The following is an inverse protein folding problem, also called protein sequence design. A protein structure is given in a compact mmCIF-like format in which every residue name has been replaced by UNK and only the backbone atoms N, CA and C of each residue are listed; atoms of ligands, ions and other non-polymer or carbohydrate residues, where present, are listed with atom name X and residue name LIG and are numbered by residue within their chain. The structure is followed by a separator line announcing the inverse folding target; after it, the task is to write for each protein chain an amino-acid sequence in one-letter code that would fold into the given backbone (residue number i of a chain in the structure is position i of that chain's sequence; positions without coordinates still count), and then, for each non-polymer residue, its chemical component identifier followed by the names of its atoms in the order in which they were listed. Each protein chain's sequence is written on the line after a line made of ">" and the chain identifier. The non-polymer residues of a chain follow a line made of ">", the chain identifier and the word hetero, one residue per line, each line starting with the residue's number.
data_IF_202224788060
#
_entry.id   IF_202224788060
#
_cell.length_a   1.000
_cell.length_b   1.000
_cell.length_c   1.000
_cell.angle_alpha   90.00
_cell.angle_beta   90.00
_cell.angle_gamma   90.00
#
_symmetry.space_group_name_H-M   'P 1'
#
loop_
_entity.id
_entity.type
_entity.pdbx_description
1 polymer ?
#
# COMPACT_ATOMS: atom_id res chain seq x y z
N UNK A 1 23.45 -10.98 -10.64
CA UNK A 1 22.28 -11.31 -12.16
C UNK A 1 21.11 -11.37 -11.71
N UNK A 2 20.12 -10.42 -13.09
CA UNK A 2 19.24 -9.77 -13.16
C UNK A 2 17.95 -10.81 -12.42
N UNK A 3 17.61 -10.92 -11.85
CA UNK A 3 16.15 -11.73 -10.97
C UNK A 3 14.76 -11.39 -11.95
N UNK A 4 14.63 -12.04 -12.85
CA UNK A 4 13.49 -11.48 -13.86
C UNK A 4 12.43 -11.57 -13.83
N UNK A 5 12.09 -12.89 -12.82
CA UNK A 5 10.78 -13.17 -12.23
C UNK A 5 10.61 -11.69 -11.28
N UNK A 6 11.26 -11.15 -10.28
CA UNK A 6 11.06 -10.42 -9.48
C UNK A 6 10.78 -8.82 -9.92
N UNK A 7 11.60 -8.65 -11.07
CA UNK A 7 11.61 -7.74 -11.70
C UNK A 7 10.02 -7.26 -12.70
N UNK A 8 9.55 -8.16 -13.21
CA UNK A 8 8.27 -8.02 -13.64
C UNK A 8 7.47 -8.17 -12.98
N UNK A 9 7.65 -9.14 -11.62
CA UNK A 9 6.58 -8.64 -11.00
C UNK A 9 6.59 -7.22 -9.94
N UNK A 10 7.71 -6.51 -9.82
CA UNK A 10 7.18 -5.40 -9.46
C UNK A 10 7.42 -4.09 -10.61
N UNK A 11 7.45 -4.26 -11.91
CA UNK A 11 6.63 -3.41 -12.83
C UNK A 11 5.39 -3.63 -12.86
N UNK A 12 5.20 -4.85 -12.69
CA UNK A 12 3.50 -5.02 -12.95
C UNK A 12 2.70 -4.55 -11.87
N UNK A 13 3.51 -4.23 -10.34
CA UNK A 13 2.45 -3.80 -9.34
C UNK A 13 2.69 -2.51 -9.33
N UNK A 14 3.87 -1.99 -10.04
CA UNK A 14 3.89 -0.13 -10.04
C UNK A 14 3.01 0.33 -11.74
N UNK A 15 2.61 -0.34 -12.26
CA UNK A 15 1.35 -0.10 -13.41
C UNK A 15 0.33 0.19 -13.06
N UNK A 16 0.08 -1.40 -12.14
CA UNK A 16 -1.40 -1.19 -11.22
C UNK A 16 -1.28 0.08 -10.35
N UNK A 17 -0.82 0.60 -9.61
CA UNK A 17 -0.64 1.12 -8.75
C UNK A 17 -0.92 2.83 -9.58
N UNK A 18 -0.02 3.06 -10.84
CA UNK A 18 -0.43 4.20 -11.60
C UNK A 18 -1.76 3.92 -12.08
N UNK A 19 -2.62 2.88 -12.38
CA UNK A 19 -4.08 2.86 -12.73
C UNK A 19 -4.58 3.16 -12.10
N UNK A 20 -4.49 2.80 -10.94
CA UNK A 20 -5.38 2.73 -9.83
C UNK A 20 -5.60 4.24 -9.15
N UNK A 21 -4.24 4.90 -9.01
CA UNK A 21 -3.72 6.03 -8.23
C UNK A 21 -4.49 7.27 -9.30
N UNK A 22 -4.61 6.84 -10.93
CA UNK A 22 -4.90 7.86 -11.63
C UNK A 22 -6.41 7.99 -11.74
N UNK A 23 -6.68 6.35 -11.97
CA UNK A 23 -8.63 6.38 -11.74
C UNK A 23 -8.84 7.14 -10.52
N UNK A 24 -8.17 7.13 -9.44
CA UNK A 24 -9.14 7.47 -8.29
C UNK A 24 -9.03 9.05 -8.48
N UNK A 25 -8.09 9.50 -8.66
CA UNK A 25 -7.96 10.79 -8.66
C UNK A 25 -8.51 11.50 -9.53
N UNK A 26 -8.96 10.58 -10.89
CA UNK A 26 -10.19 10.87 -11.85
C UNK A 26 -11.50 10.88 -10.94
N UNK A 27 -11.89 9.98 -10.60
CA UNK A 27 -13.14 10.15 -9.73
C UNK A 27 -12.97 11.27 -8.96
N UNK A 28 -12.19 11.73 -8.38
CA UNK A 28 -12.22 13.33 -7.60
C UNK A 28 -12.03 14.32 -8.33
N UNK A 29 -11.86 14.51 -9.35
CA UNK A 29 -11.88 15.49 -10.12
C UNK A 29 -12.85 15.92 -10.81
N UNK A 30 -13.87 14.75 -10.30
CA UNK A 30 -14.93 15.16 -11.56
C UNK A 30 -15.97 14.97 -10.22
N UNK A 31 -15.90 15.02 -8.86
CA UNK A 31 -17.09 15.64 -7.77
C UNK A 31 -17.18 16.96 -8.38
N UNK A 32 -18.34 17.29 -7.55
CA UNK A 32 -18.97 18.79 -7.77
C UNK A 32 -18.26 19.84 -6.47
N UNK A 33 -18.15 18.94 -5.64
CA UNK A 33 -17.32 19.47 -4.49
C UNK A 33 -16.12 18.82 -3.74
N UNK A 34 -15.27 18.95 -3.88
CA UNK A 34 -13.93 18.54 -3.89
C UNK A 34 -13.48 19.42 -2.54
N UNK A 35 -12.96 17.79 -1.81
CA UNK A 35 -12.16 17.73 -0.49
C UNK A 35 -10.71 17.28 -0.43
N UNK A 36 -9.99 17.48 -0.04
CA UNK A 36 -8.48 16.95 0.12
C UNK A 36 -8.48 15.67 1.42
N UNK A 37 -9.99 15.95 1.90
CA UNK A 37 -9.97 14.76 2.77
C UNK A 37 -10.59 13.36 2.24
N UNK A 38 -11.40 13.78 0.74
CA UNK A 38 -12.05 12.71 0.44
C UNK A 38 -11.47 11.24 0.23
N UNK A 39 -11.88 10.31 0.33
CA UNK A 39 -11.20 8.83 0.22
C UNK A 39 -11.07 8.53 -1.06
N UNK A 40 -11.50 9.11 -2.36
CA UNK A 40 -10.58 9.20 -3.55
C UNK A 40 -9.27 9.75 -4.11
N UNK A 41 -9.28 10.81 -3.58
CA UNK A 41 -8.09 11.37 -3.47
C UNK A 41 -6.48 11.59 -2.38
N UNK A 42 -7.15 10.78 -1.18
CA UNK A 42 -6.26 10.28 -0.20
C UNK A 42 -6.00 9.17 -0.89
N UNK A 43 -7.05 8.00 -1.02
CA UNK A 43 -6.08 6.39 -1.57
C UNK A 43 -5.57 6.82 -2.67
N UNK A 44 -5.78 7.77 -3.96
CA UNK A 44 -5.58 8.00 -5.01
C UNK A 44 -3.74 8.86 -5.21
N UNK A 45 -3.67 9.57 -4.05
CA UNK A 45 -2.28 9.81 -4.10
C UNK A 45 -1.65 9.28 -3.08
N UNK A 46 -2.61 8.39 -1.65
CA UNK A 46 -1.23 7.01 -1.26
C UNK A 46 -0.80 6.11 -1.91
N UNK A 47 -1.78 5.53 -3.17
CA UNK A 47 -0.89 4.87 -3.72
C UNK A 47 -0.11 4.98 -5.28
N UNK A 48 0.14 6.34 -5.77
CA UNK A 48 0.58 7.07 -6.07
C UNK A 48 2.07 6.92 -5.65
N UNK A 49 2.17 7.61 -4.11
CA UNK A 49 3.62 7.39 -3.57
C UNK A 49 4.37 5.90 -3.29
N UNK A 50 3.46 5.31 -3.78
CA UNK A 50 4.02 4.33 -4.31
C UNK A 50 4.85 3.62 -5.06
N UNK A 51 4.56 4.16 -6.14
CA UNK A 51 5.28 4.11 -7.04
C UNK A 51 6.82 4.13 -7.17
N UNK A 52 7.35 5.54 -7.18
CA UNK A 52 8.79 5.82 -6.61
C UNK A 52 9.63 5.00 -6.04
N UNK A 53 8.76 4.23 -4.74
CA UNK A 53 9.38 3.42 -4.01
C UNK A 53 9.42 2.06 -5.20
N UNK A 54 8.93 1.40 -5.72
CA UNK A 54 8.35 0.21 -6.42
C UNK A 54 9.52 0.72 -7.88
N UNK A 55 10.05 1.80 -8.25
CA UNK A 55 11.29 2.13 -9.52
C UNK A 55 11.87 1.90 -8.77
N UNK A 56 12.52 2.02 -7.15
CA UNK A 56 13.36 2.08 -6.60
C UNK A 56 13.75 0.37 -6.06
N UNK A 57 12.71 -0.54 -5.88
CA UNK A 57 12.76 -1.69 -6.33
C UNK A 57 13.23 -2.20 -7.35
N UNK A 58 13.03 -1.91 -8.65
CA UNK A 58 13.35 -2.17 -10.14
C UNK A 58 14.56 -1.63 -10.07
N UNK A 59 15.41 -0.53 -9.85
CA UNK A 59 16.38 -0.29 -10.23
C UNK A 59 17.51 -0.99 -9.71
N UNK A 60 17.53 -1.13 -8.46
CA UNK A 60 18.09 -2.20 -7.30
C UNK A 60 18.17 -3.76 -7.67
N UNK A 61 16.84 -4.21 -8.41
CA UNK A 61 17.22 -5.74 -9.05
C UNK A 61 17.48 -5.53 -10.33
N UNK A 62 17.10 -4.68 -11.12
CA UNK A 62 18.15 -4.73 -12.32
C UNK A 62 20.07 -4.25 -12.14
N UNK A 63 20.08 -4.10 -10.90
CA UNK A 63 21.54 -3.74 -10.60
C UNK A 63 22.02 -2.67 -11.27
N UNK A 64 20.94 -1.60 -11.41
CA UNK A 64 21.49 -0.02 -11.90
C UNK A 64 21.36 1.05 -10.89
N UNK A 65 21.60 0.22 -9.81
CA UNK A 65 21.82 1.05 -8.57
C UNK A 65 21.94 -0.10 -7.49
N UNK A 66 23.25 0.50 -6.74
CA UNK A 66 23.48 -0.44 -5.60
C UNK A 66 22.77 -0.55 -4.58
N UNK A 67 22.57 -1.25 -3.50
CA UNK A 67 22.06 -1.16 -2.05
C UNK A 67 22.92 -0.28 -1.00
N UNK A 68 22.09 0.96 -1.20
CA UNK A 68 22.25 2.41 -0.33
C UNK A 68 21.27 3.15 0.23
N UNK A 69 21.49 4.34 1.13
CA UNK A 69 20.59 4.87 1.79
C UNK A 69 19.10 5.40 0.77
N UNK A 70 19.35 5.62 -0.66
CA UNK A 70 18.21 5.21 -1.12
C UNK A 70 17.45 4.18 -1.00
N UNK A 71 17.71 3.13 -0.41
CA UNK A 71 16.26 2.66 -0.06
C UNK A 71 15.81 2.19 0.98
N UNK A 72 16.28 3.10 1.82
CA UNK A 72 15.84 3.26 3.33
C UNK A 72 14.65 4.49 2.63
N UNK A 73 14.89 5.66 1.72
CA UNK A 73 14.22 6.61 1.40
C UNK A 73 12.71 5.92 0.65
N UNK A 74 12.99 4.84 0.02
CA UNK A 74 11.74 4.05 -0.42
C UNK A 74 10.88 3.70 0.67
N UNK A 75 11.63 3.12 2.06
CA UNK A 75 10.42 2.96 2.72
C UNK A 75 10.05 3.98 3.45
N UNK A 76 10.59 5.34 3.12
CA UNK A 76 9.69 6.40 3.54
C UNK A 76 8.59 6.96 2.73
N UNK A 77 8.23 5.91 1.18
CA UNK A 77 7.44 6.71 0.49
C UNK A 77 6.21 5.95 1.05
N UNK A 78 6.29 4.52 1.26
CA UNK A 78 5.44 3.38 2.02
C UNK A 78 4.94 4.17 3.43
N UNK A 79 5.35 4.85 3.92
CA UNK A 79 4.86 5.55 5.25
C UNK A 79 4.10 6.56 5.00
N UNK A 80 4.42 7.31 3.89
CA UNK A 80 3.36 8.54 3.16
C UNK A 80 1.83 8.16 3.22
N UNK A 81 2.07 6.96 2.10
CA UNK A 81 0.87 6.06 1.56
C UNK A 81 0.09 5.88 2.73
N UNK A 82 1.02 5.37 3.83
CA UNK A 82 0.01 4.49 5.50
C UNK A 82 -0.73 5.93 6.26
N UNK A 83 0.79 6.61 6.12
CA UNK A 83 -0.32 8.00 6.77
C UNK A 83 -1.59 8.48 6.23
N UNK A 84 -1.48 8.45 4.75
CA UNK A 84 -2.52 8.88 4.18
C UNK A 84 -3.67 8.25 4.21
N UNK A 85 -4.25 7.19 4.31
CA UNK A 85 -4.71 6.00 4.58
C UNK A 85 -5.26 5.94 5.99
N UNK A 86 -4.34 6.15 6.87
CA UNK A 86 -4.64 6.18 8.11
C UNK A 86 -5.32 7.40 8.61
N UNK A 87 -5.08 8.38 7.79
CA UNK A 87 -5.58 10.03 8.12
C UNK A 87 -6.96 10.06 7.40
N UNK A 88 -7.59 9.30 6.37
CA UNK A 88 -8.24 9.18 5.46
C UNK A 88 -9.62 8.64 6.83
N UNK A 89 -9.25 7.48 6.93
CA UNK A 89 -9.98 6.53 7.64
C UNK A 89 -10.24 6.94 9.03
N UNK A 90 -9.81 7.51 9.96
CA UNK A 90 -9.43 8.01 11.19
C UNK A 90 -10.44 9.23 11.25
N UNK A 91 -10.52 9.85 9.95
CA UNK A 91 -11.48 11.50 10.26
C UNK A 91 -12.36 10.72 10.14
N UNK A 92 -13.12 9.27 9.78
CA UNK A 92 -13.81 8.57 9.93
C UNK A 92 -14.95 8.37 11.23
N UNK A 93 -13.47 7.33 11.90
CA UNK A 93 -13.48 6.98 13.32
C UNK A 93 -13.73 8.02 14.18
N UNK A 94 -12.50 9.02 13.89
CA UNK A 94 -12.42 10.06 14.88
C UNK A 94 -12.27 11.07 14.57
N UNK A 95 -13.92 11.43 14.00
CA UNK A 95 -14.45 12.93 13.71
C UNK A 95 -14.24 13.74 14.63
N UNK A 96 -14.45 13.90 15.79
CA UNK A 96 -14.50 14.84 16.50
C UNK A 96 -13.43 15.28 18.05
N UNK A 97 -11.99 14.59 17.72
CA UNK A 97 -11.06 14.20 18.49
C UNK A 97 -9.96 14.53 17.72
N UNK A 98 -10.11 16.02 17.18
CA UNK A 98 -9.19 16.65 16.24
C UNK A 98 -7.44 16.52 16.21
N UNK A 99 -7.85 16.55 17.46
CA UNK A 99 -6.20 16.66 18.52
C UNK A 99 -5.71 15.20 18.54
N UNK A 100 -6.43 14.20 19.39
CA UNK A 100 -6.10 12.92 18.68
C UNK A 100 -6.25 12.31 17.58
N UNK A 101 -6.75 12.71 16.96
CA UNK A 101 -6.45 12.51 15.31
C UNK A 101 -5.26 12.45 14.64
N UNK A 102 -4.70 14.29 14.56
CA UNK A 102 -3.40 14.35 14.56
C UNK A 102 -2.05 13.51 15.06
N UNK A 103 -2.14 13.34 16.36
CA UNK A 103 -1.18 13.22 17.36
C UNK A 103 -1.09 11.89 16.89
N UNK A 104 -1.92 10.89 16.80
CA UNK A 104 -2.01 9.54 15.83
C UNK A 104 -1.01 9.54 14.89
N UNK A 105 -1.66 10.30 13.69
CA UNK A 105 -0.84 10.50 12.53
C UNK A 105 0.53 10.82 12.65
N UNK A 106 0.57 11.98 13.22
CA UNK A 106 1.68 12.39 13.43
C UNK A 106 2.88 10.90 13.78
N UNK A 107 2.61 10.87 14.99
CA UNK A 107 3.46 9.39 15.68
C UNK A 107 3.63 8.18 14.96
N UNK A 108 2.50 8.13 14.13
CA UNK A 108 2.25 6.87 13.20
C UNK A 108 3.74 6.93 11.76
N UNK A 109 3.69 7.92 11.80
CA UNK A 109 4.25 9.25 10.93
C UNK A 109 5.92 9.18 11.01
N UNK A 110 6.24 9.60 12.70
CA UNK A 110 7.37 9.88 12.71
C UNK A 110 8.03 8.77 12.84
N UNK A 111 7.58 8.16 14.01
CA UNK A 111 8.59 7.05 14.52
C UNK A 111 8.58 6.23 13.80
N UNK A 112 8.07 5.51 12.61
CA UNK A 112 8.22 4.41 11.55
C UNK A 112 9.36 5.03 10.71
N UNK A 113 9.30 6.83 10.63
CA UNK A 113 10.63 7.35 9.43
C UNK A 113 11.44 7.28 10.01
N UNK A 114 11.27 7.83 11.54
CA UNK A 114 12.89 7.60 12.40
C UNK A 114 13.42 6.31 12.08
N UNK A 115 12.77 5.01 12.55
CA UNK A 115 13.35 3.55 12.40
C UNK A 115 14.29 3.44 11.00
N UNK A 116 13.54 3.62 9.85
CA UNK A 116 13.66 3.59 8.29
C UNK A 116 14.97 4.11 8.38
N UNK A 117 15.17 5.40 8.93
CA UNK A 117 16.33 6.31 8.23
C UNK A 117 17.35 5.96 8.49
N UNK A 118 17.16 5.40 10.41
CA UNK A 118 18.79 5.22 11.43
C UNK A 118 18.92 3.61 10.68
N UNK A 119 18.04 2.95 10.78
CA UNK A 119 18.58 1.28 10.42
C UNK A 119 19.44 1.37 9.20
N UNK A 120 20.48 -0.16 9.18
CA UNK A 120 21.37 -0.32 8.41
C UNK A 120 20.49 -1.14 7.67
N UNK A 121 21.13 -0.54 6.51
CA UNK A 121 20.64 -0.82 4.62
C UNK A 121 20.66 -2.43 5.08
N UNK A 122 19.63 -3.56 5.64
CA UNK A 122 19.45 -4.96 5.36
C UNK A 122 18.17 -5.13 4.78
N UNK A 123 17.83 -5.66 3.60
CA UNK A 123 16.69 -5.72 2.94
C UNK A 123 15.69 -6.29 3.82
N UNK A 124 16.28 -7.56 4.55
CA UNK A 124 15.10 -8.42 5.23
C UNK A 124 14.51 -7.78 6.14
N UNK A 125 15.26 -7.15 6.84
CA UNK A 125 14.91 -6.14 8.24
C UNK A 125 14.16 -4.79 8.09
N UNK A 126 14.07 -4.54 6.67
CA UNK A 126 14.17 -3.38 6.38
C UNK A 126 11.97 -3.89 5.33
N UNK A 127 12.39 -5.04 4.92
CA UNK A 127 10.93 -5.34 5.04
C UNK A 127 10.36 -5.47 6.18
N UNK A 128 10.35 -6.57 6.58
CA UNK A 128 10.06 -6.62 7.85
C UNK A 128 9.53 -5.60 8.85
N UNK A 129 10.00 -4.80 8.83
CA UNK A 129 9.73 -3.24 9.54
C UNK A 129 8.89 -2.81 8.81
N UNK A 130 8.68 -3.04 7.42
CA UNK A 130 7.22 -2.19 6.69
C UNK A 130 6.16 -3.32 7.10
N UNK A 131 6.27 -4.41 7.19
CA UNK A 131 5.41 -5.46 7.51
C UNK A 131 4.36 -4.74 8.70
N UNK A 132 5.57 -4.05 9.71
CA UNK A 132 4.78 -4.32 11.23
C UNK A 132 4.25 -3.05 10.83
N UNK A 133 4.99 -1.78 10.33
CA UNK A 133 4.55 -0.06 10.21
C UNK A 133 3.27 -0.51 9.60
N UNK A 134 2.86 -0.96 8.12
CA UNK A 134 1.99 -0.94 7.01
C UNK A 134 0.62 -1.71 7.98
N UNK A 135 0.83 -2.48 8.96
CA UNK A 135 -0.51 -3.28 9.53
C UNK A 135 -1.52 -2.80 10.21
N UNK A 136 -1.46 -1.66 10.91
CA UNK A 136 -2.52 -0.95 11.65
C UNK A 136 -3.12 -0.31 10.22
N UNK A 137 -2.48 0.27 9.35
CA UNK A 137 -2.78 0.84 8.26
C UNK A 137 -3.99 -0.22 7.56
N UNK A 138 -3.68 -1.38 6.91
CA UNK A 138 -4.70 -2.24 6.38
C UNK A 138 -5.05 -2.48 7.31
N UNK A 139 -5.36 -2.79 8.58
CA UNK A 139 -6.29 -3.62 9.67
C UNK A 139 -7.53 -2.77 9.72
N UNK A 140 -7.11 -1.06 9.81
CA UNK A 140 -7.98 0.22 9.74
C UNK A 140 -9.04 -0.32 8.55
N UNK A 141 -8.47 -0.72 7.42
CA UNK A 141 -8.76 -0.64 6.27
C UNK A 141 -10.08 -1.23 6.08
N UNK A 142 -9.31 -2.68 6.29
CA UNK A 142 -10.14 -4.09 6.45
C UNK A 142 -11.65 -3.97 7.45
N UNK A 143 -11.50 -3.55 8.49
CA UNK A 143 -12.35 -3.37 9.59
C UNK A 143 -13.20 -1.81 9.22
N UNK A 144 -12.66 -0.63 8.30
CA UNK A 144 -13.75 0.22 8.06
C UNK A 144 -14.48 -0.27 6.86
N UNK A 145 -14.45 -0.70 5.88
CA UNK A 145 -14.44 -1.46 4.33
C UNK A 145 -15.50 -3.05 4.73
N UNK A 146 -15.30 -3.26 5.74
CA UNK A 146 -16.20 -4.32 6.47
C UNK A 146 -17.84 -3.93 6.97
N UNK A 147 -17.54 -2.91 7.90
CA UNK A 147 -18.11 -2.34 8.80
C UNK A 147 -19.06 -1.78 7.63
N UNK A 148 -18.48 -0.63 6.90
CA UNK A 148 -19.32 0.25 5.76
C UNK A 148 -19.80 -0.98 4.41
N UNK A 149 -20.01 -2.50 4.47
CA UNK A 149 -20.47 -2.79 3.68
C UNK A 149 -21.62 -3.71 4.48
N UNK A 150 -21.44 -4.12 5.97
CA UNK A 150 -22.51 -4.82 6.34
C UNK A 150 -23.54 -3.76 6.79
N UNK A 151 -22.88 -2.36 7.05
CA UNK A 151 -23.61 -1.15 7.16
C UNK A 151 -24.84 -0.61 6.01
N UNK A 152 -24.51 -1.05 4.74
CA UNK A 152 -25.03 -0.75 3.40
C UNK A 152 -25.46 1.08 3.61
N UNK A 153 -23.30 1.63 3.97
CA UNK A 153 -23.22 3.00 3.89
C UNK A 153 -22.72 3.43 3.12
N UNK A 154 -22.21 2.77 2.19
CA UNK A 154 -21.35 3.16 0.93
C UNK A 154 -22.29 2.39 -0.64
N UNK A 155 -22.91 3.69 -1.00
CA UNK A 155 -23.55 3.09 -2.52
C UNK A 155 -22.69 3.64 -3.58
N UNK A 156 -21.39 4.27 -3.72
CA UNK A 156 -20.72 3.98 -4.23
C UNK A 156 -19.18 3.68 -5.02
N UNK A 157 -18.85 2.43 -3.60
CA UNK A 157 -17.99 1.85 -3.78
C UNK A 157 -18.43 0.24 -3.16
N UNK A 158 -17.32 -0.44 -3.31
CA UNK A 158 -17.95 -1.53 -3.12
C UNK A 158 -17.19 -2.49 -1.96
N UNK A 159 -17.51 -2.28 -0.97
CA UNK A 159 -16.44 -2.14 0.51
C UNK A 159 -16.11 -3.86 0.80
N UNK A 160 -17.09 -4.62 0.47
CA UNK A 160 -16.56 -6.50 0.64
C UNK A 160 -15.37 -5.91 -0.23
N UNK A 161 -15.18 -5.58 -1.69
CA UNK A 161 -13.82 -6.30 -2.65
C UNK A 161 -12.95 -5.41 -2.19
N UNK A 162 -12.90 -3.98 -1.68
CA UNK A 162 -11.81 -3.01 -0.67
C UNK A 162 -11.25 -4.33 -0.11
N UNK A 163 -12.36 -5.04 1.46
CA UNK A 163 -11.79 -5.57 2.62
C UNK A 163 -10.74 -6.63 2.06
N UNK A 164 -11.45 -7.47 0.77
CA UNK A 164 -11.14 -8.52 0.40
C UNK A 164 -9.52 -8.37 -0.48
N UNK A 165 -9.88 -7.09 -0.84
CA UNK A 165 -8.26 -6.75 -1.71
C UNK A 165 -7.13 -6.12 -0.16
N UNK A 166 -7.83 -5.92 0.51
CA UNK A 166 -6.62 -5.43 1.79
C UNK A 166 -6.11 -6.62 2.38
N UNK A 167 -6.80 -7.61 2.66
CA UNK A 167 -6.98 -8.92 3.33
C UNK A 167 -5.26 -9.88 2.46
N UNK A 168 -5.47 -9.66 0.88
CA UNK A 168 -4.73 -9.94 0.06
C UNK A 168 -3.29 -9.50 0.28
N UNK A 169 -3.28 -8.18 0.16
CA UNK A 169 -2.62 -7.29 0.18
C UNK A 169 -1.61 -7.61 1.63
N UNK A 170 -2.58 -7.92 3.01
CA UNK A 170 -1.97 -7.96 4.10
C UNK A 170 -0.52 -9.47 3.90
N UNK A 171 -1.70 -10.37 3.20
CA UNK A 171 -1.23 -11.55 3.16
C UNK A 171 0.34 -11.54 2.09
N UNK A 172 0.09 -10.42 1.42
CA UNK A 172 1.98 -10.27 0.67
C UNK A 172 2.47 -9.42 1.46
N UNK A 173 2.38 -9.09 2.37
CA UNK A 173 3.06 -8.22 3.12
C UNK A 173 3.55 -9.21 4.20
N UNK A 174 2.95 -9.75 5.33
CA UNK A 174 3.50 -10.58 6.17
C UNK A 174 3.82 -11.31 5.56
N UNK A 175 3.73 -12.34 4.32
CA UNK A 175 4.32 -13.08 3.70
C UNK A 175 6.02 -12.70 3.00
N UNK A 176 6.01 -11.38 1.95
CA UNK A 176 6.68 -11.20 1.56
C UNK A 176 8.81 -11.21 2.07
N UNK A 177 8.95 -10.91 3.62
CA UNK A 177 10.21 -11.23 4.40
C UNK A 177 10.60 -12.93 4.28
N UNK A 178 9.77 -13.71 4.59
CA UNK A 178 9.75 -14.71 4.82
C UNK A 178 10.03 -15.73 3.27
N UNK A 179 9.42 -15.16 2.43
CA UNK A 179 9.72 -15.66 0.95
C UNK A 179 10.81 -15.08 0.83
N UNK A 180 11.37 -13.96 0.95
CA UNK A 180 12.64 -13.25 0.34
C UNK A 180 14.16 -14.63 1.29
N UNK A 181 13.67 -15.15 1.85
CA UNK A 181 14.74 -15.77 2.43
C UNK A 181 14.80 -17.37 2.06
N UNK A 182 13.83 -17.67 0.60
CA UNK A 182 13.78 -19.06 0.48
C UNK A 182 14.20 -19.01 -1.39
N UNK A 183 15.51 -19.70 -1.02
CA UNK A 183 16.32 -19.39 -2.75
C UNK A 183 16.38 -20.58 -2.87
N UNK A 184 15.99 -20.70 -4.24
CA UNK A 184 15.39 -21.83 -4.77
C UNK A 184 17.05 -22.42 -5.97
N UNK A 185 17.32 -21.25 -6.81
CA UNK A 185 18.50 -21.23 -7.84
C UNK A 185 19.63 -19.90 -7.41
N UNK A 186 20.43 -20.07 -8.27
CA UNK A 186 21.46 -18.79 -7.41
C UNK A 186 21.27 -17.52 -8.77
N UNK A 187 20.01 -17.73 -9.45
CA UNK A 187 19.60 -16.76 -10.33
C UNK A 187 18.24 -15.83 -9.58
N UNK A 188 17.80 -16.70 -8.67
CA UNK A 188 16.77 -15.49 -7.98
C UNK A 188 17.62 -15.11 -6.44
N UNK A 189 18.29 -13.87 -6.84
CA UNK A 189 18.25 -13.17 -5.59
C UNK A 189 18.07 -12.53 -4.39
N UNK A 190 17.16 -12.59 -4.82
CA UNK A 190 15.90 -12.17 -4.04
C UNK A 190 14.53 -13.15 -3.23
N UNK A 191 14.83 -14.00 -3.96
CA UNK A 191 14.22 -15.78 -3.68
C UNK A 191 12.99 -15.68 -4.03
N UNK A 192 12.10 -16.24 -3.06
CA UNK A 192 10.46 -16.34 -4.01
C UNK A 192 9.72 -14.95 -3.71
N UNK A 193 10.23 -13.80 -3.48
CA UNK A 193 9.61 -12.64 -3.30
C UNK A 193 8.96 -12.07 -4.54
N UNK A 194 9.14 -12.23 -5.63
CA UNK A 194 8.03 -12.47 -6.39
C UNK A 194 6.83 -13.12 -6.61
N UNK A 195 6.80 -13.89 -5.58
CA UNK A 195 5.41 -14.68 -5.44
C UNK A 195 4.20 -13.63 -4.29
N UNK A 196 5.38 -12.74 -3.65
CA UNK A 196 4.78 -12.02 -2.70
C UNK A 196 3.98 -10.63 -3.47
N UNK A 197 4.64 -10.40 -4.31
CA UNK A 197 4.45 -9.33 -5.20
C UNK A 197 3.64 -9.25 -5.95
N UNK A 198 3.21 -10.75 -6.70
CA UNK A 198 1.95 -10.92 -7.11
C UNK A 198 0.67 -11.24 -6.93
N UNK A 199 1.14 -11.36 -5.66
CA UNK A 199 0.15 -11.46 -4.60
C UNK A 199 -0.63 -10.09 -4.46
N UNK A 200 0.07 -9.54 -3.99
CA UNK A 200 -0.20 -7.88 -4.01
C UNK A 200 -0.86 -7.28 -4.49
N UNK A 201 -0.12 -7.11 -6.57
CA UNK A 201 -0.81 -7.07 -7.92
C UNK A 201 -2.34 -7.72 -7.95
N UNK A 202 -2.34 -8.97 -7.55
CA UNK A 202 -4.14 -9.63 -7.51
C UNK A 202 -4.85 -8.61 -6.60
N UNK A 203 -4.43 -8.58 -5.35
CA UNK A 203 -4.92 -7.63 -4.03
C UNK A 203 -5.51 -6.20 -4.94
N UNK A 204 -4.51 -5.48 -5.43
CA UNK A 204 -4.40 -4.41 -5.82
C UNK A 204 -5.81 -4.11 -7.17
N UNK A 205 -5.73 -5.60 -7.88
CA UNK A 205 -6.69 -5.26 -8.95
C UNK A 205 -8.16 -5.52 -8.66
N UNK A 206 -8.08 -6.09 -7.33
CA UNK A 206 -9.07 -6.32 -6.75
C UNK A 206 -9.85 -5.24 -6.08
N UNK A 207 -8.98 -4.48 -5.69
CA UNK A 207 -9.07 -2.92 -5.18
C UNK A 207 -9.76 -2.14 -5.86
N UNK A 208 -8.39 -2.25 -7.82
CA UNK A 208 -9.54 -0.97 -8.15
C UNK A 208 -11.11 -1.70 -8.94
N UNK A 209 -11.52 -2.79 -8.67
CA UNK A 209 -12.59 -3.12 -8.94
C UNK A 209 -13.67 -2.99 -7.44
N UNK A 210 -13.07 -3.09 -6.27
CA UNK A 210 -13.79 -2.58 -5.41
C UNK A 210 -14.26 -1.02 -5.38
N UNK A 211 -13.38 0.49 -6.07
CA UNK A 211 -13.55 1.35 -6.56
C UNK A 211 -14.57 1.63 -7.58
N UNK A 212 -14.53 0.21 -8.67
CA UNK A 212 -15.38 0.86 -9.68
C UNK A 212 -16.60 -0.21 -9.69
N UNK A 213 -17.08 -1.36 -9.27
CA UNK A 213 -18.10 -1.79 -8.83
C UNK A 213 -19.16 -1.37 -8.21
N UNK A 214 -20.56 -1.26 -8.40
CA UNK A 214 -21.23 -0.83 -7.29
C UNK A 214 -21.91 -2.29 -6.18
N UNK A 215 -22.06 -2.06 -5.33
CA UNK A 215 -22.12 -3.53 -4.00
C UNK A 215 -23.53 -4.03 -4.42
N UNK A 216 -24.10 -5.39 -4.53
CA UNK A 216 -25.05 -5.38 -5.06
C UNK A 216 -26.51 -5.41 -4.07
N UNK A 217 -26.04 -4.71 -3.03
CA UNK A 217 -27.46 -4.02 -2.36
C UNK A 217 -27.56 -2.91 -2.59
N UNK A 218 -27.00 -2.11 -4.08
CA UNK A 218 -27.54 -1.22 -4.65
C UNK A 218 -28.18 -1.42 -5.58
N UNK A 219 -29.69 -1.26 -6.03
CA UNK A 219 -30.06 -1.27 -7.15
C UNK A 219 -29.58 -0.60 -8.54
#
# INVERSE_FOLDING_TARGET
>A
MVDVLFLTTTIMKAIVFIIIGVYLLNQWLKLEKKYTSDIPFLFGVGVLFLVPGTIIDSLVIANLIGISYIINIRYAFDVVCVILFLGSLLSVWIAEKVKLRYFTIITLASVPTIFFLMMPTNLIYLDTLNSLVSLPGIIIVIVTFLFTYFTKRLTNVHGLLISISAIVVLISQVMRPFLKTIILTPFMEFGLAWLANLIAVVGWIICYFGFRLKPGYVP
#
